data_IF_312330699254
#
_entry.id   IF_312330699254
#
_cell.length_a   1.000
_cell.length_b   1.000
_cell.length_c   1.000
_cell.angle_alpha   90.00
_cell.angle_beta   90.00
_cell.angle_gamma   90.00
#
_symmetry.space_group_name_H-M   'P 1'
#
loop_
_entity.id
_entity.type
_entity.pdbx_description
1 polymer ?
#
# COMPACT_ATOMS: atom_id res chain seq x y z
N UNK A 1 12.63 17.30 3.54
CA UNK A 1 11.87 18.22 3.05
C UNK A 1 11.79 19.48 3.53
N UNK A 2 11.36 19.97 4.80
CA UNK A 2 11.88 21.17 6.17
C UNK A 2 12.73 20.74 7.26
N UNK A 3 12.67 21.68 8.14
CA UNK A 3 13.69 21.08 9.52
C UNK A 3 12.32 21.83 10.70
N UNK A 4 13.06 21.55 11.71
CA UNK A 4 12.10 21.73 13.05
C UNK A 4 12.51 23.33 12.95
N UNK A 5 13.11 24.08 12.49
CA UNK A 5 13.22 25.74 12.25
C UNK A 5 11.70 26.40 11.74
N UNK A 6 11.40 25.28 11.07
CA UNK A 6 10.10 25.98 10.33
C UNK A 6 10.41 27.16 9.91
N UNK A 7 9.18 27.61 9.23
CA UNK A 7 8.96 29.24 8.90
C UNK A 7 8.89 30.62 9.51
N UNK A 8 9.00 30.41 10.86
CA UNK A 8 8.88 31.02 11.87
C UNK A 8 10.27 31.48 12.32
N UNK A 9 10.59 32.78 13.33
CA UNK A 9 11.77 33.52 13.42
C UNK A 9 12.56 32.54 14.68
N UNK A 10 12.74 31.14 14.58
CA UNK A 10 13.14 30.64 15.56
C UNK A 10 14.68 29.84 14.89
N UNK A 11 16.15 30.31 15.14
CA UNK A 11 17.42 30.39 14.90
C UNK A 11 17.74 29.78 16.13
N UNK A 12 18.13 28.21 15.45
CA UNK A 12 18.74 27.16 16.21
C UNK A 12 19.66 26.31 15.23
N UNK A 13 20.18 26.59 13.77
CA UNK A 13 21.23 25.35 13.42
C UNK A 13 21.08 26.17 11.90
N UNK A 14 20.71 25.53 11.12
CA UNK A 14 20.91 25.96 8.87
C UNK A 14 20.65 27.35 9.31
N UNK A 15 19.33 28.06 9.43
CA UNK A 15 18.96 29.48 9.71
C UNK A 15 20.42 30.64 10.11
N UNK A 16 21.17 30.19 11.41
CA UNK A 16 22.16 31.09 11.78
C UNK A 16 23.75 30.83 10.95
N UNK A 17 23.47 29.86 10.08
CA UNK A 17 24.59 29.54 9.59
C UNK A 17 24.92 30.26 8.21
N UNK A 18 23.30 29.97 7.43
CA UNK A 18 23.27 30.30 6.09
C UNK A 18 21.86 30.54 5.78
N UNK A 19 21.12 31.12 6.69
CA UNK A 19 19.25 30.79 5.85
C UNK A 19 19.23 30.55 4.32
N UNK A 20 20.15 32.12 3.63
CA UNK A 20 19.51 31.49 1.84
C UNK A 20 20.32 30.50 1.38
N UNK A 21 21.17 29.66 2.01
CA UNK A 21 21.88 28.54 1.52
C UNK A 21 21.05 26.85 1.59
N UNK A 22 20.22 26.95 2.65
CA UNK A 22 19.87 26.17 3.52
C UNK A 22 17.92 26.07 2.62
N UNK A 23 17.56 27.12 3.20
CA UNK A 23 16.41 27.31 2.79
C UNK A 23 16.07 28.02 1.87
N UNK A 24 14.68 27.64 1.02
CA UNK A 24 13.83 28.25 -0.47
C UNK A 24 13.01 29.65 0.52
N UNK A 25 14.06 30.60 -0.05
CA UNK A 25 13.02 31.95 -0.02
C UNK A 25 11.98 32.28 -0.61
N UNK A 26 10.95 33.23 -0.29
CA UNK A 26 10.42 33.90 -1.38
C UNK A 26 10.53 34.49 -2.21
N UNK A 27 9.95 35.26 -3.57
CA UNK A 27 10.69 36.04 -3.97
C UNK A 27 10.74 37.57 -3.86
N UNK A 28 10.24 37.94 -2.36
CA UNK A 28 10.75 39.14 -2.36
C UNK A 28 12.02 39.10 -0.78
N UNK A 29 12.42 37.43 -0.78
CA UNK A 29 13.72 37.23 0.33
C UNK A 29 13.06 37.44 1.84
N UNK A 30 12.21 37.99 1.82
CA UNK A 30 11.42 38.05 3.76
C UNK A 30 10.74 36.66 4.07
N UNK A 31 10.32 36.18 3.33
CA UNK A 31 9.74 34.85 3.50
C UNK A 31 10.38 33.70 3.27
N UNK A 32 9.54 32.57 3.27
CA UNK A 32 9.75 31.03 2.76
C UNK A 32 8.76 30.25 1.81
N UNK A 33 9.35 29.77 0.70
CA UNK A 33 8.20 28.82 0.12
C UNK A 33 7.97 27.40 1.32
N UNK A 34 6.78 27.17 1.22
CA UNK A 34 6.13 26.29 2.17
C UNK A 34 4.65 25.36 1.38
N UNK A 35 5.62 24.41 0.71
CA UNK A 35 5.11 23.08 -0.05
C UNK A 35 5.04 21.91 1.42
N UNK A 36 5.56 21.81 2.23
CA UNK A 36 5.53 21.00 2.90
C UNK A 36 4.31 21.17 3.81
N UNK A 37 3.93 22.08 4.35
CA UNK A 37 2.90 22.53 5.43
C UNK A 37 3.11 23.04 6.64
N UNK A 38 4.52 22.93 6.97
CA UNK A 38 4.79 23.08 8.28
C UNK A 38 5.95 24.63 8.40
N UNK A 39 6.30 24.90 7.62
CA UNK A 39 6.66 25.85 6.99
C UNK A 39 8.60 25.97 6.10
N UNK A 40 9.50 26.82 6.27
CA UNK A 40 10.30 26.72 5.86
C UNK A 40 10.58 25.40 4.38
N UNK A 41 10.29 25.51 3.16
CA UNK A 41 11.20 24.22 2.35
C UNK A 41 13.01 24.36 2.48
N UNK A 42 13.52 23.08 3.02
CA UNK A 42 14.87 22.83 2.60
C UNK A 42 14.89 22.95 0.58
N UNK A 43 15.83 23.57 0.30
CA UNK A 43 16.04 24.32 -0.46
C UNK A 43 16.96 23.35 -1.66
N UNK A 44 16.02 21.96 -1.32
CA UNK A 44 17.23 21.21 -2.56
C UNK A 44 17.84 21.04 -4.13
N UNK A 45 17.36 22.59 -4.56
CA UNK A 45 18.11 23.12 -5.78
C UNK A 45 19.20 23.60 -5.22
N UNK A 46 19.64 23.76 -4.12
CA UNK A 46 21.28 24.68 -3.62
C UNK A 46 21.99 23.52 -3.12
N UNK A 47 23.33 23.74 -3.34
CA UNK A 47 24.69 22.91 -3.20
C UNK A 47 24.28 22.87 -1.66
N UNK A 48 24.41 23.81 -0.98
CA UNK A 48 24.68 23.64 0.27
C UNK A 48 23.68 22.29 0.73
N UNK A 49 22.04 22.79 0.50
CA UNK A 49 21.03 21.60 1.00
C UNK A 49 21.68 19.95 0.54
N UNK A 50 21.76 20.10 -0.84
CA UNK A 50 21.97 19.00 -1.78
C UNK A 50 23.18 18.04 -1.26
N UNK A 51 24.12 18.82 -0.44
CA UNK A 51 25.83 18.43 -0.15
C UNK A 51 24.99 17.65 1.17
N UNK A 52 24.56 18.66 2.36
CA UNK A 52 23.93 18.03 3.57
C UNK A 52 23.20 16.56 3.45
N UNK A 53 22.05 17.05 2.45
CA UNK A 53 21.41 15.46 2.14
C UNK A 53 22.03 14.12 2.32
N UNK A 54 22.83 14.57 0.92
CA UNK A 54 23.90 13.73 0.22
C UNK A 54 24.55 13.12 1.62
N UNK A 55 25.72 14.12 2.20
CA UNK A 55 26.87 13.56 3.52
C UNK A 55 25.50 12.62 4.32
N UNK A 56 24.49 13.58 5.07
CA UNK A 56 23.82 12.94 5.42
C UNK A 56 23.37 10.75 5.42
N UNK A 57 22.96 10.68 3.95
CA UNK A 57 22.51 9.66 3.48
C UNK A 57 23.41 8.93 3.58
N UNK A 58 24.98 8.90 2.72
CA UNK A 58 26.14 8.32 2.82
C UNK A 58 26.56 8.07 4.30
N UNK A 59 26.48 8.99 5.60
CA UNK A 59 27.01 9.00 7.14
C UNK A 59 25.73 7.56 6.98
N UNK A 60 24.73 7.77 7.19
CA UNK A 60 23.82 6.83 7.68
C UNK A 60 23.94 5.37 6.95
N UNK A 61 24.00 5.71 5.41
CA UNK A 61 24.60 4.18 4.96
C UNK A 61 25.67 3.13 5.67
N UNK A 62 26.60 4.12 5.01
CA UNK A 62 28.09 3.33 5.37
C UNK A 62 28.81 3.21 6.28
N UNK A 63 28.10 4.17 7.93
CA UNK A 63 28.66 4.46 8.86
C UNK A 63 27.45 3.56 9.96
N UNK A 64 26.13 3.69 10.02
CA UNK A 64 25.19 3.05 10.68
C UNK A 64 24.38 1.67 9.78
N UNK A 65 25.02 1.43 9.01
CA UNK A 65 24.81 0.02 7.92
C UNK A 65 23.48 0.17 7.62
N UNK A 66 21.98 1.51 7.16
CA UNK A 66 20.84 1.60 6.53
C UNK A 66 21.03 1.49 5.12
N UNK A 67 20.04 0.13 5.55
CA UNK A 67 20.46 -0.39 3.64
C UNK A 67 19.62 0.83 2.61
N UNK A 68 18.55 1.45 3.18
CA UNK A 68 17.67 2.16 2.00
C UNK A 68 16.64 3.05 2.69
N UNK A 69 16.20 4.20 1.97
CA UNK A 69 15.21 5.59 2.91
C UNK A 69 13.99 5.61 2.29
N UNK A 70 13.07 5.76 3.09
CA UNK A 70 11.58 6.50 2.69
C UNK A 70 11.92 7.81 3.04
N UNK A 71 11.43 8.68 1.97
CA UNK A 71 11.50 10.17 1.56
C UNK A 71 10.19 10.84 1.63
N UNK A 72 9.82 11.26 3.18
CA UNK A 72 8.38 11.84 3.51
C UNK A 72 8.94 13.25 2.56
N UNK A 73 7.50 13.47 1.84
CA UNK A 73 7.04 14.34 0.98
C UNK A 73 8.30 14.76 -0.26
N UNK A 74 8.70 13.32 -0.85
CA UNK A 74 10.24 13.36 -1.69
C UNK A 74 10.00 14.26 -2.71
N UNK A 75 8.75 15.19 -3.49
CA UNK A 75 8.71 15.79 -5.06
C UNK A 75 9.55 16.88 -3.80
N UNK A 76 9.62 17.55 -2.97
CA UNK A 76 10.13 18.97 -2.55
C UNK A 76 11.53 18.63 -2.97
N UNK A 77 12.38 17.64 -2.48
CA UNK A 77 13.57 17.33 -2.81
C UNK A 77 13.74 18.13 -4.74
N UNK A 78 12.95 17.79 -5.56
CA UNK A 78 13.08 18.27 -7.03
C UNK A 78 12.12 19.49 -7.03
N UNK A 79 12.16 20.22 -6.42
CA UNK A 79 11.47 21.45 -6.56
C UNK A 79 12.23 22.66 -7.17
N UNK A 80 12.32 22.64 -8.25
CA UNK A 80 13.02 23.90 -8.97
C UNK A 80 12.52 25.04 -9.30
N UNK A 81 11.39 25.78 -8.50
CA UNK A 81 10.53 27.40 -8.93
C UNK A 81 10.58 27.74 -7.55
N UNK A 82 10.67 28.90 -7.27
CA UNK A 82 10.21 30.06 -5.75
C UNK A 82 8.48 30.28 -6.28
N UNK A 83 8.51 30.09 -7.65
CA UNK A 83 6.80 30.38 -7.82
C UNK A 83 6.28 29.29 -8.01
N UNK A 84 5.12 28.62 -7.74
CA UNK A 84 4.71 27.64 -7.57
C UNK A 84 5.56 26.64 -6.88
N UNK A 85 5.08 25.07 -7.64
CA UNK A 85 5.63 23.85 -7.93
C UNK A 85 5.81 23.72 -8.83
N UNK A 86 7.44 23.09 -9.58
CA UNK A 86 7.87 22.53 -10.36
C UNK A 86 8.88 21.73 -9.83
N UNK A 87 8.55 20.22 -10.25
CA UNK A 87 9.17 18.86 -9.83
C UNK A 87 10.23 18.85 -11.39
N UNK A 88 11.64 18.78 -10.74
CA UNK A 88 12.87 18.39 -11.52
C UNK A 88 13.50 17.30 -11.10
N UNK A 89 13.46 15.83 -11.74
CA UNK A 89 13.63 14.66 -11.11
C UNK A 89 15.33 14.73 -11.01
N UNK A 90 16.17 15.87 -11.60
CA UNK A 90 17.74 15.63 -11.68
C UNK A 90 18.40 15.82 -10.57
N UNK A 91 17.66 16.37 -9.03
CA UNK A 91 18.34 15.87 -7.47
C UNK A 91 18.01 14.50 -7.02
N UNK A 92 16.70 14.22 -7.21
CA UNK A 92 16.54 12.42 -7.17
C UNK A 92 17.09 11.43 -7.76
N UNK A 93 17.26 11.80 -9.22
CA UNK A 93 18.14 11.17 -9.93
C UNK A 93 19.86 11.14 -9.59
N UNK A 94 20.21 12.32 -8.79
CA UNK A 94 21.35 12.12 -8.44
C UNK A 94 21.62 11.32 -7.02
N UNK A 95 20.73 11.28 -6.04
CA UNK A 95 20.60 10.48 -5.10
C UNK A 95 20.60 9.31 -5.69
N UNK A 96 19.23 8.61 -6.25
CA UNK A 96 19.98 7.05 -7.08
C UNK A 96 21.15 6.50 -7.72
N UNK A 97 21.59 7.40 -8.02
CA UNK A 97 23.02 7.64 -8.73
C UNK A 97 24.09 7.19 -7.36
N UNK A 98 24.13 8.08 -6.40
CA UNK A 98 25.33 8.37 -5.41
C UNK A 98 25.07 7.43 -4.54
N UNK A 99 23.69 7.30 -4.17
CA UNK A 99 23.21 6.59 -2.72
C UNK A 99 22.95 5.45 -2.81
N UNK A 100 22.45 5.07 -3.83
CA UNK A 100 21.83 3.58 -3.95
C UNK A 100 21.16 2.66 -3.25
N UNK A 101 20.81 1.72 -3.08
CA UNK A 101 20.21 0.91 -1.86
C UNK A 101 18.64 0.59 -2.52
N UNK A 102 17.45 0.80 -1.11
CA UNK A 102 16.25 0.70 -1.49
C UNK A 102 15.57 2.29 -0.89
N UNK A 103 15.38 3.09 -2.14
CA UNK A 103 14.90 4.62 -2.27
C UNK A 103 13.32 4.31 -2.38
N UNK A 104 12.54 4.72 -1.27
CA UNK A 104 10.72 4.78 -1.61
C UNK A 104 10.58 6.32 -1.46
N UNK A 105 10.20 6.78 -2.41
CA UNK A 105 9.38 8.17 -2.27
C UNK A 105 7.84 7.96 -1.55
N UNK A 106 7.74 9.12 -0.51
CA UNK A 106 6.16 9.49 -0.74
C UNK A 106 6.37 10.41 -1.70
N UNK A 107 5.26 10.18 -3.44
CA UNK A 107 5.75 11.09 -4.26
C UNK A 107 4.23 11.78 -4.42
N UNK A 108 4.20 13.10 -3.26
CA UNK A 108 3.76 13.83 -3.35
C UNK A 108 3.56 14.87 -2.15
N UNK A 109 3.25 16.46 -2.44
CA UNK A 109 3.03 17.05 -1.51
C UNK A 109 1.81 18.08 -1.11
N UNK A 110 1.67 19.42 -0.24
CA UNK A 110 0.41 19.86 0.31
C UNK A 110 0.25 21.13 -0.80
N UNK A 111 0.64 20.99 -1.77
CA UNK A 111 0.60 22.26 -2.82
C UNK A 111 0.13 21.53 -4.47
N UNK A 112 -0.44 22.95 -5.06
CA UNK A 112 -0.64 22.53 -6.66
C UNK A 112 0.85 21.93 -6.91
N UNK A 113 0.61 21.18 -8.22
CA UNK A 113 1.84 20.58 -8.69
C UNK A 113 2.18 19.63 -8.17
N UNK A 114 2.70 19.21 -6.97
CA UNK A 114 3.18 18.57 -6.53
C UNK A 114 3.09 17.25 -6.43
N UNK A 115 1.79 16.45 -6.69
CA UNK A 115 1.55 14.98 -7.24
C UNK A 115 2.73 14.62 -8.20
N UNK A 116 3.37 13.91 -7.98
CA UNK A 116 4.17 13.06 -9.12
C UNK A 116 4.21 11.73 -9.07
N UNK A 117 3.03 10.92 -8.42
CA UNK A 117 2.94 9.40 -8.39
C UNK A 117 3.11 9.43 -10.30
N UNK A 118 4.19 8.40 -9.92
CA UNK A 118 5.03 7.70 -11.11
C UNK A 118 6.05 8.25 -12.06
N UNK A 119 6.24 9.73 -11.60
CA UNK A 119 7.25 10.53 -11.93
C UNK A 119 8.75 10.62 -11.35
N UNK A 120 9.09 9.87 -10.10
CA UNK A 120 10.05 9.32 -10.32
C UNK A 120 11.15 8.83 -11.06
N UNK A 121 12.51 9.15 -10.78
CA UNK A 121 13.25 8.54 -12.00
C UNK A 121 13.39 6.82 -11.64
N UNK A 122 14.31 6.12 -12.58
CA UNK A 122 14.72 4.67 -11.82
C UNK A 122 15.83 4.69 -10.69
N UNK A 123 15.35 3.64 -10.10
CA UNK A 123 16.20 3.40 -8.98
C UNK A 123 15.43 4.18 -7.59
N UNK A 124 14.10 4.39 -8.11
CA UNK A 124 13.37 4.80 -6.63
C UNK A 124 11.98 4.02 -7.04
N UNK A 125 11.39 3.51 -5.90
CA UNK A 125 9.70 2.90 -5.80
C UNK A 125 9.42 4.13 -5.38
N UNK A 126 7.80 3.87 -5.14
CA UNK A 126 6.81 5.43 -5.15
C UNK A 126 5.82 4.61 -3.82
N UNK A 127 5.87 5.22 -2.73
CA UNK A 127 4.32 4.84 -2.23
C UNK A 127 3.17 5.20 -3.04
N UNK A 128 2.17 3.87 -3.45
CA UNK A 128 1.45 3.82 -4.27
C UNK A 128 0.00 4.25 -4.04
N UNK A 129 -0.45 5.47 -3.50
CA UNK A 129 -2.06 5.65 -3.33
C UNK A 129 -3.10 5.48 -4.15
N UNK A 130 -2.85 5.01 -5.10
CA UNK A 130 -3.95 4.74 -6.15
C UNK A 130 -4.68 3.29 -5.90
N UNK A 131 -3.26 2.28 -5.76
CA UNK A 131 -3.29 1.17 -5.13
C UNK A 131 -4.51 1.23 -3.45
N UNK A 132 -3.77 2.20 -3.12
CA UNK A 132 -4.83 2.29 -1.27
C UNK A 132 -5.75 2.89 -0.99
N UNK A 133 -6.34 3.73 -2.51
CA UNK A 133 -7.49 4.37 -2.39
C UNK A 133 -8.16 3.33 -3.06
N UNK A 134 -8.14 2.85 -4.16
CA UNK A 134 -8.78 1.83 -5.11
C UNK A 134 -9.51 0.82 -3.97
N UNK A 135 -8.01 0.09 -3.70
CA UNK A 135 -9.02 -1.24 -2.56
C UNK A 135 -9.85 -0.56 -1.61
N UNK A 136 -9.53 0.48 -0.62
CA UNK A 136 -9.91 1.01 0.28
C UNK A 136 -11.45 1.52 -0.47
N UNK A 137 -12.14 2.02 -1.85
CA UNK A 137 -13.18 2.28 -2.26
C UNK A 137 -14.23 0.76 -2.72
N UNK A 138 -13.32 0.03 -2.91
CA UNK A 138 -13.73 -1.10 -3.60
C UNK A 138 -14.49 -1.95 -2.65
N UNK A 139 -13.82 -2.09 -1.41
CA UNK A 139 -14.53 -2.64 0.19
C UNK A 139 -15.35 -2.51 0.75
N UNK A 140 -15.00 -0.94 0.96
CA UNK A 140 -15.97 0.11 1.75
C UNK A 140 -16.69 1.12 0.84
N UNK A 141 -16.92 1.21 -0.01
CA UNK A 141 -17.84 2.19 -0.57
C UNK A 141 -18.87 1.30 -1.98
N UNK A 142 -18.93 0.16 -1.35
CA UNK A 142 -20.11 -0.29 -2.42
C UNK A 142 -20.89 0.32 -2.62
N UNK A 143 -20.96 -0.09 -3.91
CA UNK A 143 -22.36 1.23 -4.56
C UNK A 143 -22.74 2.35 -4.07
N UNK A 144 -21.96 2.96 -3.61
CA UNK A 144 -21.53 4.66 -3.48
C UNK A 144 -20.56 4.63 -4.79
N UNK A 145 -18.76 3.98 -4.60
CA UNK A 145 -18.21 4.00 -5.40
C UNK A 145 -18.34 3.66 -6.81
N UNK A 146 -18.04 3.63 -7.68
CA UNK A 146 -17.71 3.29 -9.07
C UNK A 146 -16.14 3.04 -9.43
N UNK A 147 -16.06 1.25 -9.07
CA UNK A 147 -15.00 0.55 -9.01
C UNK A 147 -15.41 -0.60 -10.14
N UNK A 148 -13.89 -0.54 -11.30
CA UNK A 148 -14.33 -1.91 -12.36
C UNK A 148 -13.43 -2.60 -11.81
N UNK A 149 -13.84 -3.65 -12.10
CA UNK A 149 -12.77 -5.21 -12.27
C UNK A 149 -11.54 -5.01 -13.05
N UNK A 150 -11.75 -3.73 -13.98
CA UNK A 150 -10.15 -3.40 -14.88
C UNK A 150 -9.39 -2.38 -13.91
N UNK A 151 -10.17 -1.71 -13.50
CA UNK A 151 -9.41 -1.04 -12.60
C UNK A 151 -8.49 -1.59 -11.26
N UNK A 152 -9.56 -2.56 -10.86
CA UNK A 152 -8.70 -3.53 -9.70
C UNK A 152 -7.54 -4.38 -10.08
N UNK A 153 -7.93 -4.95 -11.31
CA UNK A 153 -6.78 -5.62 -11.82
C UNK A 153 -5.90 -4.82 -12.32
N UNK A 154 -5.39 -3.71 -12.43
CA UNK A 154 -4.28 -2.76 -13.00
C UNK A 154 -3.39 -2.56 -11.21
N UNK A 155 -4.07 -2.61 -10.22
CA UNK A 155 -3.72 -2.13 -8.81
C UNK A 155 -2.61 -4.06 -8.81
N UNK A 156 -3.94 -4.97 -8.88
CA UNK A 156 -3.79 -6.11 -8.62
C UNK A 156 -1.55 -6.68 -9.19
N UNK A 157 -2.42 -6.35 -10.60
CA UNK A 157 -1.05 -6.46 -11.42
C UNK A 157 0.45 -5.41 -11.11
N UNK A 158 0.18 -4.48 -9.67
CA UNK A 158 1.89 -3.80 -10.17
C UNK A 158 1.75 -2.54 -10.48
N UNK A 159 0.31 -2.22 -11.01
CA UNK A 159 0.09 -0.77 -11.57
C UNK A 159 1.20 -0.44 -12.67
N UNK A 160 1.40 -1.32 -13.55
CA UNK A 160 2.20 -1.07 -14.77
C UNK A 160 2.00 0.41 -15.49
N UNK A 161 0.47 0.88 -15.71
CA UNK A 161 0.41 2.44 -16.24
C UNK A 161 0.91 3.66 -15.50
N UNK A 162 1.82 3.35 -14.50
CA UNK A 162 2.46 4.41 -13.47
C UNK A 162 4.30 3.85 -13.79
N UNK A 163 4.48 2.46 -13.50
CA UNK A 163 6.16 2.30 -13.68
C UNK A 163 6.44 1.80 -14.64
N UNK A 164 5.89 1.58 -16.15
CA UNK A 164 6.44 0.29 -16.89
C UNK A 164 7.08 1.00 -18.10
N UNK A 165 6.35 2.68 -18.37
CA UNK A 165 6.58 3.05 -19.21
C UNK A 165 8.16 4.04 -19.32
N UNK A 166 8.41 4.11 -18.07
CA UNK A 166 10.11 4.95 -17.95
C UNK A 166 11.03 3.21 -17.37
N UNK A 167 10.62 2.45 -17.93
CA UNK A 167 11.52 1.37 -17.57
C UNK A 167 11.49 0.58 -16.20
N UNK A 168 10.57 1.11 -15.05
CA UNK A 168 11.18 0.81 -14.09
C UNK A 168 10.10 -0.50 -13.86
N UNK A 169 10.59 -1.77 -12.85
CA UNK A 169 10.07 -2.75 -12.45
C UNK A 169 8.68 -2.60 -11.96
N UNK A 170 8.15 -4.23 -11.58
CA UNK A 170 6.58 -3.92 -10.71
C UNK A 170 7.21 -3.56 -9.19
N UNK A 171 8.40 -3.69 -8.87
CA UNK A 171 8.60 -3.05 -7.36
C UNK A 171 8.70 -2.01 -7.19
N UNK A 172 8.41 -1.33 -8.57
CA UNK A 172 8.70 0.35 -8.61
C UNK A 172 6.95 0.50 -7.42
N UNK A 173 6.06 -0.20 -7.40
CA UNK A 173 5.52 -0.04 -7.01
C UNK A 173 5.57 -0.45 -5.06
N UNK A 174 5.16 0.64 -4.41
CA UNK A 174 4.89 0.09 -3.04
C UNK A 174 3.36 0.43 -2.54
N UNK A 175 3.22 -0.79 -2.44
CA UNK A 175 1.66 -1.16 -2.51
C UNK A 175 1.27 -1.45 -0.65
N UNK A 176 0.23 -0.24 -0.15
CA UNK A 176 0.03 -0.57 0.91
C UNK A 176 -1.57 -0.20 1.30
N UNK A 177 -2.13 -0.42 2.00
CA UNK A 177 -4.08 -0.02 2.35
C UNK A 177 -3.83 0.63 3.60
N UNK A 178 -3.04 0.97 4.07
CA UNK A 178 -2.33 1.68 5.22
C UNK A 178 -1.16 2.28 5.43
N UNK A 179 -0.85 2.81 6.40
CA UNK A 179 0.09 3.79 6.26
C UNK A 179 0.05 4.37 8.19
N UNK A 180 1.20 4.85 8.86
CA UNK A 180 1.04 5.83 10.14
C UNK A 180 0.09 7.21 9.67
N UNK A 181 0.10 7.45 8.48
CA UNK A 181 -0.72 8.72 7.94
C UNK A 181 -2.86 7.63 7.65
N UNK A 182 -3.52 8.55 8.98
CA UNK A 182 -5.09 7.87 8.49
C UNK A 182 -5.09 6.68 9.23
N UNK A 183 -5.81 5.64 9.32
CA UNK A 183 -6.48 4.44 10.00
C UNK A 183 -5.13 3.68 10.09
N UNK A 184 -5.52 2.53 11.02
CA UNK A 184 -5.17 1.30 11.01
C UNK A 184 -5.64 0.51 10.91
N UNK A 185 -5.47 -0.77 10.28
CA UNK A 185 -5.91 -1.79 9.22
C UNK A 185 -7.31 -2.56 9.77
N UNK A 186 -7.55 -2.35 10.89
CA UNK A 186 -8.73 -2.58 11.94
C UNK A 186 -9.40 -1.31 11.88
N UNK A 187 -9.17 0.00 12.04
CA UNK A 187 -9.76 0.93 12.38
C UNK A 187 -10.20 1.57 10.73
N UNK A 188 -9.41 1.19 9.65
CA UNK A 188 -9.92 1.24 8.03
C UNK A 188 -11.92 0.44 7.93
N UNK A 189 -11.74 -0.59 9.13
CA UNK A 189 -12.90 -1.50 8.60
C UNK A 189 -13.61 -1.30 10.32
N UNK A 190 -13.55 -0.54 10.63
CA UNK A 190 -14.27 -0.19 12.45
C UNK A 190 -14.65 1.03 12.57
N UNK A 191 -14.31 2.11 11.55
CA UNK A 191 -14.69 3.42 11.75
C UNK A 191 -15.32 4.05 10.89
N UNK A 192 -16.25 4.60 10.84
CA UNK A 192 -17.03 5.02 9.45
C UNK A 192 -16.43 7.18 9.59
N UNK A 193 -16.16 7.46 10.65
CA UNK A 193 -15.39 9.05 11.07
C UNK A 193 -13.92 8.98 11.53
N UNK A 194 -13.17 9.55 11.17
CA UNK A 194 -12.29 10.27 12.53
C UNK A 194 -12.75 10.25 14.19
N UNK A 195 -12.23 10.27 15.18
CA UNK A 195 -12.55 10.68 16.60
C UNK A 195 -11.22 11.19 16.92
N UNK A 196 -10.64 12.24 16.52
CA UNK A 196 -9.33 12.54 17.10
C UNK A 196 -9.87 13.95 18.32
N UNK A 197 -10.77 14.45 18.48
CA UNK A 197 -10.90 15.18 19.44
C UNK A 197 -11.09 14.04 20.94
N UNK A 198 -10.90 12.68 20.90
CA UNK A 198 -10.95 12.17 22.48
C UNK A 198 -10.08 12.69 23.40
N UNK A 199 -9.70 12.63 24.84
CA UNK A 199 -9.18 12.45 25.67
C UNK A 199 -8.04 11.51 25.79
N UNK A 200 -6.95 12.10 26.93
CA UNK A 200 -6.25 11.21 27.31
C UNK A 200 -6.43 10.00 27.70
N UNK A 201 -6.02 8.65 26.79
CA UNK A 201 -5.16 8.53 25.99
C UNK A 201 -5.12 8.60 24.87
N UNK A 202 -6.29 8.42 24.28
CA UNK A 202 -6.36 8.54 22.89
C UNK A 202 -6.57 9.91 21.56
N UNK A 203 -6.22 11.00 22.49
CA UNK A 203 -6.09 12.32 22.09
C UNK A 203 -6.24 13.31 23.12
N UNK A 204 -6.50 14.79 22.35
CA UNK A 204 -6.36 15.39 20.84
C UNK A 204 -5.20 14.92 20.39
N UNK A 205 -5.69 15.01 18.73
CA UNK A 205 -5.07 14.91 17.64
C UNK A 205 -5.66 16.54 16.41
N UNK A 206 -4.94 17.04 16.00
CA UNK A 206 -5.31 17.68 15.25
C UNK A 206 -5.61 17.16 13.79
N UNK A 207 -6.51 17.68 13.37
CA UNK A 207 -6.82 17.72 11.63
C UNK A 207 -6.53 15.70 11.36
N UNK A 208 -5.84 15.45 10.14
CA UNK A 208 -6.03 13.80 9.80
C UNK A 208 -7.01 14.12 8.06
N UNK A 209 -7.12 13.21 7.61
CA UNK A 209 -7.94 13.42 5.92
C UNK A 209 -9.44 12.86 6.89
N UNK A 210 -10.13 13.60 6.03
CA UNK A 210 -11.50 13.57 5.52
C UNK A 210 -11.80 12.65 4.69
N UNK A 211 -11.15 11.87 4.20
CA UNK A 211 -11.30 10.98 3.05
C UNK A 211 -11.02 9.40 3.19
N UNK A 212 -11.08 8.66 4.30
CA UNK A 212 -10.84 7.93 4.75
C UNK A 212 -10.93 6.54 4.01
N UNK A 213 -11.86 6.42 3.35
CA UNK A 213 -12.93 5.43 2.52
C UNK A 213 -12.81 4.58 3.62
N UNK A 214 -13.26 4.63 4.70
CA UNK A 214 -13.55 3.59 5.54
C UNK A 214 -14.95 3.48 5.83
N UNK A 215 -15.33 2.10 6.39
CA UNK A 215 -16.59 1.62 6.51
C UNK A 215 -16.65 0.84 8.13
N UNK A 216 -17.51 1.13 9.24
CA UNK A 216 -17.83 0.21 10.26
C UNK A 216 -17.99 -0.82 10.18
N UNK A 217 -18.65 -1.40 8.83
CA UNK A 217 -19.46 -2.54 8.74
C UNK A 217 -20.80 -2.67 9.88
N UNK A 218 -21.09 -1.71 10.30
CA UNK A 218 -22.28 -1.49 11.52
C UNK A 218 -21.88 -1.89 12.95
N UNK A 219 -21.01 -2.01 12.47
CA UNK A 219 -19.69 -2.43 14.32
C UNK A 219 -19.69 -4.22 14.09
N UNK A 220 -19.96 -4.88 13.35
CA UNK A 220 -20.27 -6.47 13.40
C UNK A 220 -18.86 -7.04 13.06
N UNK A 221 -18.19 -7.18 14.44
CA UNK A 221 -16.90 -7.96 14.63
C UNK A 221 -16.34 -8.64 13.71
N UNK A 222 -17.35 -9.84 13.32
CA UNK A 222 -16.98 -10.48 12.14
C UNK A 222 -16.37 -9.90 10.78
N UNK A 223 -17.27 -9.32 10.41
CA UNK A 223 -17.51 -9.24 8.96
C UNK A 223 -16.37 -7.76 9.03
N UNK A 224 -15.85 -7.16 10.40
CA UNK A 224 -15.10 -6.11 10.13
C UNK A 224 -13.00 -7.42 10.28
N UNK A 225 -13.39 -8.32 11.20
CA UNK A 225 -12.09 -8.23 10.35
C UNK A 225 -12.24 -9.51 8.98
N UNK A 226 -13.17 -10.04 9.02
CA UNK A 226 -13.20 -10.23 7.45
C UNK A 226 -12.66 -9.55 6.43
N UNK A 227 -13.48 -8.34 6.63
CA UNK A 227 -12.64 -7.04 5.55
C UNK A 227 -11.45 -6.76 6.16
N UNK A 228 -10.27 -6.98 6.97
CA UNK A 228 -9.26 -6.77 7.66
C UNK A 228 -8.63 -8.32 6.74
N UNK A 229 -9.00 -9.25 7.18
CA UNK A 229 -8.40 -10.24 5.85
C UNK A 229 -8.67 -10.15 4.80
N UNK A 230 -9.03 -9.51 4.11
CA UNK A 230 -9.51 -9.48 2.72
C UNK A 230 -8.29 -8.06 2.09
N UNK A 231 -8.27 -7.35 2.93
CA UNK A 231 -7.64 -5.94 2.59
C UNK A 231 -6.22 -6.85 2.38
N UNK A 232 -5.61 -7.00 3.51
CA UNK A 232 -4.58 -8.00 3.55
C UNK A 232 -4.14 -8.88 2.83
N UNK A 233 -4.93 -9.84 1.96
CA UNK A 233 -4.69 -10.40 0.85
C UNK A 233 -5.17 -10.41 0.23
N UNK A 234 -5.52 -9.14 -0.38
CA UNK A 234 -4.77 -8.33 -1.87
C UNK A 234 -3.52 -7.81 -1.40
N UNK A 235 -3.66 -7.07 -0.11
CA UNK A 235 -1.75 -6.56 -0.52
C UNK A 235 -0.51 -7.51 -1.07
N UNK A 236 -0.94 -8.86 -0.02
CA UNK A 236 0.02 -9.94 -0.06
C UNK A 236 -0.27 -10.86 -1.43
N UNK A 237 -1.08 -10.72 -1.77
CA UNK A 237 -1.42 -11.74 -3.36
C UNK A 237 -1.49 -10.68 -4.85
N UNK A 238 -1.10 -9.00 -4.39
CA UNK A 238 -0.54 -8.18 -6.03
C UNK A 238 0.79 -8.16 -6.05
N UNK A 239 0.77 -8.09 -7.44
CA UNK A 239 2.61 -7.72 -8.25
C UNK A 239 3.00 -6.44 -7.27
N UNK A 240 4.16 -6.11 -7.19
CA UNK A 240 4.70 -5.25 -6.44
C UNK A 240 5.30 -5.29 -5.10
N UNK A 241 5.33 -4.03 -4.03
CA UNK A 241 6.48 -4.21 -3.20
C UNK A 241 5.20 -3.95 -1.73
N UNK A 242 4.80 -5.12 -1.06
CA UNK A 242 3.75 -4.09 -0.22
C UNK A 242 4.36 -4.17 0.91
N UNK A 243 3.77 -3.38 1.80
CA UNK A 243 4.14 -2.19 3.09
C UNK A 243 3.42 -2.63 3.87
N UNK A 244 3.41 -3.15 5.12
CA UNK A 244 2.32 -3.45 6.39
C UNK A 244 2.79 -2.60 7.39
N UNK A 245 1.42 -1.68 8.36
CA UNK A 245 2.15 -0.81 9.51
C UNK A 245 2.55 -1.95 10.68
N UNK A 246 3.50 -1.56 11.25
CA UNK A 246 3.26 -2.37 12.57
C UNK A 246 2.53 -2.43 13.36
N UNK A 247 1.92 -3.72 14.31
CA UNK A 247 0.82 -4.15 14.27
C UNK A 247 -0.65 -4.27 13.87
N UNK A 248 -0.66 -4.27 12.71
CA UNK A 248 -1.96 -4.69 11.99
C UNK A 248 -1.94 -6.30 11.58
N UNK A 249 -0.67 -6.54 11.85
CA UNK A 249 -0.64 -8.17 11.94
C UNK A 249 -1.06 -8.84 13.54
N UNK A 250 -1.87 -7.72 14.25
CA UNK A 250 -2.46 -8.11 15.08
C UNK A 250 -3.84 -7.48 16.07
N UNK A 251 -4.19 -6.45 14.57
CA UNK A 251 -5.72 -5.68 14.32
C UNK A 251 -5.44 -4.51 15.29
N UNK A 252 -4.19 -3.74 15.44
CA UNK A 252 -4.13 -2.85 16.30
C UNK A 252 -5.19 -1.64 16.16
N UNK A 253 -5.75 -1.38 17.35
CA UNK A 253 -6.29 0.04 16.69
C UNK A 253 -5.99 1.01 17.60
N UNK A 254 -6.02 2.53 16.92
CA UNK A 254 -5.99 4.02 17.57
C UNK A 254 -7.73 4.76 17.95
N UNK A 255 -8.65 3.70 18.03
CA UNK A 255 -9.84 3.72 18.58
C UNK A 255 -10.57 5.15 17.58
N UNK A 256 -10.02 5.03 16.48
CA UNK A 256 -10.64 5.67 15.34
C UNK A 256 -9.72 7.45 15.42
N UNK A 257 -8.96 7.41 16.35
CA UNK A 257 -7.76 8.61 15.77
C UNK A 257 -6.69 8.15 14.54
N UNK A 258 -7.15 8.88 13.42
CA UNK A 258 -6.12 8.79 12.26
C UNK A 258 -5.33 9.83 12.05
N UNK A 259 -4.99 10.60 13.15
CA UNK A 259 -3.66 11.64 12.87
C UNK A 259 -2.97 11.52 14.36
N UNK A 260 -2.49 10.46 15.33
CA UNK A 260 -2.06 10.52 16.26
C UNK A 260 -0.54 10.73 16.59
N UNK A 261 -0.35 11.72 15.47
CA UNK A 261 1.02 12.57 15.47
C UNK A 261 1.64 12.79 16.70
N UNK A 262 0.75 13.12 18.02
CA UNK A 262 1.87 13.79 18.98
C UNK A 262 0.99 13.04 20.25
N UNK A 263 0.87 11.70 20.02
CA UNK A 263 0.32 10.94 21.16
C UNK A 263 1.43 9.84 21.30
N UNK A 264 2.08 10.10 22.56
CA UNK A 264 3.09 9.42 23.35
C UNK A 264 2.27 9.10 23.98
N UNK A 265 1.63 7.50 23.91
CA UNK A 265 0.54 7.03 24.53
C UNK A 265 0.60 5.43 24.40
N UNK A 266 -0.21 5.02 25.34
CA UNK A 266 -0.88 3.75 24.99
C UNK A 266 -1.65 2.91 23.74
N UNK A 267 -2.23 4.03 23.07
CA UNK A 267 -2.85 4.24 22.31
C UNK A 267 -1.67 3.82 20.63
N UNK A 268 -0.75 4.38 21.20
CA UNK A 268 0.30 4.14 19.36
C UNK A 268 1.06 3.18 19.86
N UNK A 269 1.49 2.92 20.99
CA UNK A 269 2.27 1.71 21.54
C UNK A 269 1.80 0.46 20.80
N UNK A 270 2.37 -0.53 20.69
CA UNK A 270 2.20 -2.07 20.58
C UNK A 270 1.69 -3.06 21.56
N UNK A 271 0.35 -3.03 21.63
CA UNK A 271 -0.07 -3.57 22.47
C UNK A 271 0.16 -5.56 22.68
N UNK A 272 1.41 -5.64 23.44
CA UNK A 272 1.92 -7.26 22.96
C UNK A 272 0.96 -8.24 24.40
N UNK A 273 -0.09 -7.96 24.84
CA UNK A 273 -0.81 -8.67 26.08
C UNK A 273 -2.34 -8.73 25.23
N UNK A 274 -2.84 -8.29 24.32
CA UNK A 274 -4.06 -8.28 23.54
C UNK A 274 -4.15 -9.29 22.08
N UNK A 275 -3.62 -10.57 22.55
CA UNK A 275 -3.46 -11.32 20.79
C UNK A 275 -5.07 -11.43 20.10
N UNK A 276 -4.97 -11.48 18.77
CA UNK A 276 -5.75 -11.58 17.82
C UNK A 276 -5.27 -12.61 17.44
N UNK A 277 -5.29 -14.04 18.06
CA UNK A 277 -4.70 -15.12 17.50
C UNK A 277 -4.23 -15.72 15.95
N UNK A 278 -6.01 -16.06 15.38
CA UNK A 278 -6.01 -16.19 14.29
C UNK A 278 -5.49 -15.22 13.15
N UNK A 279 -5.77 -13.76 13.64
CA UNK A 279 -5.97 -13.08 12.70
C UNK A 279 -3.62 -12.85 12.35
N UNK A 280 -3.24 -12.96 13.42
CA UNK A 280 -1.74 -12.96 13.80
C UNK A 280 -1.20 -14.37 13.06
N UNK A 281 -2.07 -15.67 12.86
CA UNK A 281 -1.38 -16.84 12.19
C UNK A 281 -1.94 -16.20 10.73
N UNK A 282 -3.22 -15.82 10.58
CA UNK A 282 -3.46 -15.56 9.16
C UNK A 282 -2.63 -14.57 8.57
N UNK A 283 -1.64 -13.87 9.18
CA UNK A 283 -1.03 -12.58 8.62
C UNK A 283 0.60 -13.32 8.29
N UNK A 284 0.95 -13.86 9.24
CA UNK A 284 1.94 -14.65 9.20
C UNK A 284 2.11 -15.48 8.23
N UNK A 285 1.04 -16.33 8.28
CA UNK A 285 0.84 -17.35 7.18
C UNK A 285 1.04 -16.87 5.39
N UNK A 286 0.25 -16.00 5.43
CA UNK A 286 -0.11 -15.38 3.92
C UNK A 286 1.59 -14.11 3.48
N UNK A 287 1.81 -14.18 4.71
CA UNK A 287 3.45 -13.13 4.50
C UNK A 287 4.48 -14.78 3.79
N UNK A 288 4.26 -15.90 4.59
CA UNK A 288 5.06 -16.92 3.96
C UNK A 288 4.80 -17.53 2.76
N UNK A 289 3.59 -17.10 2.40
CA UNK A 289 2.70 -17.80 1.57
C UNK A 289 3.33 -16.89 -0.28
N UNK A 290 3.12 -15.97 0.45
CA UNK A 290 3.69 -14.89 -0.48
C UNK A 290 5.35 -14.89 -0.74
N UNK A 291 5.64 -15.26 0.20
CA UNK A 291 7.50 -15.70 0.02
C UNK A 291 7.75 -17.04 -0.27
N UNK A 292 6.81 -17.84 -0.23
CA UNK A 292 7.14 -18.99 -1.34
C UNK A 292 6.41 -18.86 -2.72
N UNK A 293 5.93 -18.37 -3.11
CA UNK A 293 5.09 -18.26 -4.31
C UNK A 293 6.26 -17.08 -5.20
N UNK A 294 6.49 -17.42 -6.00
CA UNK A 294 7.57 -16.54 -7.16
C UNK A 294 6.30 -15.50 -7.80
N UNK A 295 5.49 -16.57 -8.00
CA UNK A 295 4.31 -15.65 -9.00
C UNK A 295 3.64 -14.18 -7.96
N UNK A 296 3.73 -14.02 -7.36
CA UNK A 296 3.35 -12.97 -6.62
C UNK A 296 4.57 -11.71 -6.36
N UNK A 297 6.25 -12.14 -6.48
CA UNK A 297 7.16 -11.44 -6.72
C UNK A 297 8.28 -11.54 -7.98
N UNK A 298 7.27 -10.91 -9.18
CA UNK A 298 7.90 -11.45 -9.89
C UNK A 298 9.05 -10.47 -10.24
N UNK A 299 10.12 -10.90 -10.83
CA UNK A 299 11.41 -9.73 -11.08
C UNK A 299 10.72 -9.01 -12.30
N UNK A 300 10.04 -9.21 -13.15
CA UNK A 300 9.68 -8.38 -14.48
C UNK A 300 8.06 -8.33 -14.45
N UNK A 301 7.55 -7.67 -15.49
CA UNK A 301 6.13 -7.90 -15.49
C UNK A 301 5.70 -8.78 -16.46
N UNK A 302 4.40 -9.33 -15.68
CA UNK A 302 4.15 -10.44 -15.60
C UNK A 302 3.04 -10.67 -16.98
N UNK A 303 3.50 -10.83 -18.35
CA UNK A 303 2.88 -11.08 -19.52
C UNK A 303 1.49 -11.43 -19.62
N UNK A 304 1.05 -10.92 -20.76
CA UNK A 304 -0.35 -11.84 -20.44
C UNK A 304 -0.74 -13.00 -20.66
N UNK A 305 0.39 -13.71 -21.52
CA UNK A 305 0.59 -15.02 -21.49
C UNK A 305 0.36 -16.07 -20.00
N UNK A 306 0.63 -15.06 -18.88
CA UNK A 306 1.20 -15.49 -17.43
C UNK A 306 -0.37 -15.34 -16.70
N UNK A 307 -0.90 -14.85 -17.48
CA UNK A 307 -2.31 -14.55 -16.30
C UNK A 307 -3.43 -14.50 -17.16
N UNK A 308 -4.39 -15.06 -16.56
CA UNK A 308 -5.64 -14.55 -17.10
C UNK A 308 -6.81 -14.27 -16.00
N UNK A 309 -7.73 -13.03 -16.23
CA UNK A 309 -8.67 -12.97 -15.94
C UNK A 309 -9.90 -13.26 -16.15
N UNK A 310 -10.97 -13.49 -15.34
CA UNK A 310 -11.70 -14.44 -15.66
C UNK A 310 -13.00 -13.92 -14.31
N UNK A 311 -14.03 -14.50 -14.71
CA UNK A 311 -15.64 -14.06 -14.17
C UNK A 311 -15.75 -15.40 -13.12
N UNK A 312 -16.85 -15.39 -12.60
CA UNK A 312 -17.62 -16.61 -11.69
C UNK A 312 -17.78 -17.46 -12.12
N UNK A 313 -17.95 -17.79 -13.96
CA UNK A 313 -17.89 -19.21 -14.07
C UNK A 313 -16.57 -19.72 -14.47
N UNK A 314 -15.69 -19.20 -14.14
CA UNK A 314 -14.28 -19.51 -14.53
C UNK A 314 -13.71 -19.31 -16.27
N UNK A 315 -14.48 -18.53 -16.45
CA UNK A 315 -14.38 -18.13 -18.24
C UNK A 315 -13.09 -16.98 -18.06
N UNK A 316 -12.36 -16.79 -19.27
CA UNK A 316 -11.81 -15.35 -19.57
C UNK A 316 -12.29 -14.47 -19.94
N UNK A 317 -12.34 -13.23 -19.22
CA UNK A 317 -12.49 -11.94 -20.09
C UNK A 317 -12.17 -11.09 -20.74
N UNK A 318 -13.02 -10.55 -21.40
CA UNK A 318 -12.35 -9.32 -22.35
C UNK A 318 -12.84 -7.65 -21.74
N UNK A 319 -12.49 -7.00 -22.56
CA UNK A 319 -13.26 -5.22 -21.65
C UNK A 319 -14.50 -4.83 -21.68
N UNK A 320 -15.56 -5.89 -21.89
CA UNK A 320 -16.33 -4.92 -21.77
C UNK A 320 -16.83 -5.93 -20.00
N UNK A 321 -16.08 -6.62 -19.70
CA UNK A 321 -16.13 -7.32 -19.04
C UNK A 321 -15.71 -6.50 -17.78
N UNK A 322 -14.45 -5.84 -17.66
CA UNK A 322 -13.71 -5.23 -16.94
C UNK A 322 -14.37 -3.76 -16.62
N UNK A 323 -14.90 -3.17 -17.76
CA UNK A 323 -15.33 -2.05 -17.83
C UNK A 323 -16.64 -1.87 -16.81
N UNK A 324 -17.18 -2.55 -16.79
CA UNK A 324 -18.69 -3.56 -16.04
C UNK A 324 -18.25 -3.12 -14.53
N UNK A 325 -18.73 -1.81 -13.59
CA UNK A 325 -18.59 -1.84 -12.37
C UNK A 325 -19.63 -3.12 -11.61
N UNK A 326 -20.71 -3.58 -12.07
CA UNK A 326 -21.50 -4.23 -11.46
C UNK A 326 -21.07 -5.54 -11.48
N UNK A 327 -19.97 -6.06 -12.38
CA UNK A 327 -19.95 -7.21 -12.14
C UNK A 327 -19.15 -7.81 -10.36
N UNK A 328 -19.58 -8.60 -10.00
CA UNK A 328 -19.46 -8.74 -8.51
C UNK A 328 -18.15 -9.70 -7.90
N UNK A 329 -17.05 -10.25 -9.22
CA UNK A 329 -16.31 -11.16 -8.81
C UNK A 329 -15.42 -10.92 -10.24
N UNK A 330 -14.58 -10.94 -9.28
CA UNK A 330 -12.78 -10.69 -10.17
C UNK A 330 -12.03 -11.83 -9.75
N UNK A 331 -11.44 -12.58 -10.84
CA UNK A 331 -10.86 -13.71 -10.43
C UNK A 331 -9.54 -13.70 -11.38
N UNK A 332 -8.33 -14.65 -11.19
CA UNK A 332 -7.08 -14.26 -11.88
C UNK A 332 -6.50 -15.64 -11.24
N UNK A 333 -5.92 -16.36 -12.72
CA UNK A 333 -5.28 -17.59 -12.64
C UNK A 333 -3.99 -16.97 -12.83
N UNK A 334 -2.64 -17.20 -12.35
CA UNK A 334 -1.25 -17.22 -12.94
C UNK A 334 -0.43 -18.14 -13.27
N UNK A 335 -0.07 -18.43 -14.12
CA UNK A 335 0.71 -19.36 -14.50
C UNK A 335 1.96 -19.68 -13.89
N UNK A 336 2.23 -20.27 -12.65
CA UNK A 336 2.91 -20.77 -11.81
C UNK A 336 4.44 -21.65 -12.54
N UNK A 337 4.38 -22.18 -13.33
CA UNK A 337 5.74 -23.02 -14.18
C UNK A 337 5.90 -21.50 -15.12
N UNK A 338 5.34 -20.64 -15.50
CA UNK A 338 6.23 -20.22 -16.60
C UNK A 338 6.53 -18.50 -15.56
N UNK A 339 6.21 -18.63 -14.21
CA UNK A 339 6.59 -17.40 -13.26
C UNK A 339 7.93 -17.85 -12.17
N UNK A 340 8.25 -19.35 -12.84
CA UNK A 340 9.01 -20.25 -11.63
C UNK A 340 8.57 -20.65 -10.14
N UNK A 341 7.58 -20.46 -10.17
CA UNK A 341 6.54 -20.71 -8.95
C UNK A 341 6.72 -22.29 -7.94
N UNK A 342 6.89 -22.17 -7.36
CA UNK A 342 6.39 -23.97 -6.53
C UNK A 342 4.91 -24.41 -6.99
N UNK A 343 4.19 -23.87 -7.14
CA UNK A 343 2.79 -24.75 -7.54
C UNK A 343 2.45 -24.27 -9.14
N UNK A 344 2.65 -25.52 -9.45
CA UNK A 344 2.18 -25.69 -11.50
C UNK A 344 0.98 -23.84 -11.74
N UNK A 345 0.34 -23.90 -10.99
CA UNK A 345 -0.76 -22.58 -11.06
C UNK A 345 -1.11 -22.26 -10.27
N UNK A 346 -1.66 -21.06 -9.94
CA UNK A 346 -2.36 -20.02 -9.29
C UNK A 346 -3.86 -19.72 -9.02
N UNK A 347 -4.79 -19.97 -8.25
CA UNK A 347 -6.12 -19.12 -8.69
C UNK A 347 -6.32 -18.22 -7.64
N UNK A 348 -7.29 -16.89 -7.69
CA UNK A 348 -7.86 -16.21 -7.09
C UNK A 348 -8.99 -16.01 -7.35
N UNK A 349 -10.13 -15.97 -6.07
CA UNK A 349 -11.38 -15.91 -6.70
C UNK A 349 -11.72 -14.51 -5.49
N UNK A 350 -11.87 -13.28 -5.96
CA UNK A 350 -12.16 -11.97 -5.49
C UNK A 350 -13.82 -11.77 -5.25
N UNK A 351 -14.28 -11.94 -4.50
CA UNK A 351 -16.09 -11.60 -4.48
C UNK A 351 -16.08 -10.31 -3.36
N UNK A 352 -16.45 -9.22 -4.57
CA UNK A 352 -16.63 -7.71 -3.85
C UNK A 352 -18.13 -7.62 -4.34
N UNK A 353 -18.96 -8.39 -4.60
CA UNK A 353 -20.72 -8.11 -4.01
C UNK A 353 -21.10 -8.34 -2.82
N UNK A 354 -21.82 -8.15 -2.42
CA UNK A 354 -22.84 -8.16 -1.17
C UNK A 354 -23.48 -9.70 -0.97
N UNK A 355 -23.45 -10.40 -1.80
CA UNK A 355 -24.21 -11.63 -1.90
C UNK A 355 -23.09 -13.06 -1.89
N UNK A 356 -23.08 -14.06 -1.68
CA UNK A 356 -22.26 -15.10 -1.83
C UNK A 356 -22.44 -15.47 -3.42
N UNK A 357 -21.01 -15.51 -3.49
CA UNK A 357 -21.02 -16.00 -5.59
C UNK A 357 -20.40 -17.22 -5.36
N UNK A 358 -21.52 -17.91 -6.20
CA UNK A 358 -20.43 -19.45 -6.66
C UNK A 358 -19.60 -19.83 -7.68
N UNK A 359 -18.15 -19.94 -7.16
CA UNK A 359 -17.40 -19.59 -8.61
C UNK A 359 -16.80 -21.34 -9.15
N UNK A 360 -17.01 -21.03 -10.27
CA UNK A 360 -16.21 -22.42 -11.14
C UNK A 360 -14.71 -22.02 -11.42
N UNK A 361 -14.08 -23.02 -10.26
CA UNK A 361 -12.63 -23.16 -10.72
C UNK A 361 -12.32 -23.00 -12.41
N UNK A 362 -11.16 -22.67 -13.31
CA UNK A 362 -10.90 -23.70 -13.94
C UNK A 362 -10.43 -24.79 -14.17
N UNK A 363 -10.26 -26.10 -15.27
CA UNK A 363 -9.40 -26.81 -15.23
C UNK A 363 -8.34 -26.70 -14.59
N UNK A 364 -7.65 -27.50 -14.20
CA UNK A 364 -6.26 -27.69 -12.84
C UNK A 364 -5.07 -27.95 -14.20
N UNK A 365 -4.12 -27.72 -14.42
CA UNK A 365 -2.70 -28.47 -15.25
C UNK A 365 -3.41 -29.90 -15.38
N UNK A 366 -2.98 -30.55 -16.33
CA UNK A 366 -2.90 -31.95 -16.61
C UNK A 366 -2.33 -32.54 -15.62
N UNK A 367 -3.10 -33.31 -14.53
CA UNK A 367 -2.20 -34.69 -14.09
C UNK A 367 -2.59 -33.72 -12.38
N UNK A 368 -2.87 -32.42 -12.30
CA UNK A 368 -2.97 -32.06 -10.96
C UNK A 368 -4.32 -31.55 -10.15
N UNK A 369 -4.53 -31.30 -9.32
CA UNK A 369 -5.95 -30.88 -8.56
C UNK A 369 -5.54 -29.64 -8.05
N UNK A 370 -6.86 -28.88 -7.73
CA UNK A 370 -7.36 -27.74 -6.94
C UNK A 370 -6.86 -27.99 -5.06
N UNK A 371 -6.02 -27.28 -4.90
CA UNK A 371 -6.45 -27.28 -3.40
C UNK A 371 -6.85 -25.40 -2.53
N UNK A 372 -7.16 -25.09 -1.69
CA UNK A 372 -7.79 -24.24 -1.51
C UNK A 372 -6.22 -24.05 -0.39
N UNK A 373 -5.69 -22.95 -0.06
CA UNK A 373 -4.75 -22.69 0.31
C UNK A 373 -5.56 -21.62 1.87
N UNK A 374 -6.23 -20.80 1.38
CA UNK A 374 -7.19 -19.48 2.13
C UNK A 374 -8.28 -19.11 1.63
N UNK A 375 -9.38 -18.47 2.71
CA UNK A 375 -10.44 -18.18 2.25
C UNK A 375 -11.00 -16.81 3.50
N UNK A 376 -10.95 -15.95 2.93
CA UNK A 376 -11.10 -15.07 4.38
C UNK A 376 -12.38 -14.44 4.90
N UNK A 377 -13.48 -15.29 4.30
CA UNK A 377 -14.51 -15.57 5.09
C UNK A 377 -14.82 -16.22 6.23
N UNK A 378 -15.80 -15.24 7.28
CA UNK A 378 -15.72 -15.13 8.21
C UNK A 378 -16.00 -16.74 9.07
N UNK A 379 -16.60 -17.57 8.41
CA UNK A 379 -16.91 -18.82 8.45
C UNK A 379 -15.50 -19.81 8.83
N UNK A 380 -14.37 -19.71 8.13
CA UNK A 380 -13.35 -20.11 8.50
C UNK A 380 -12.15 -19.54 9.27
N UNK A 381 -12.85 -18.82 10.28
CA UNK A 381 -11.92 -18.05 11.60
C UNK A 381 -11.44 -19.01 12.40
N UNK A 382 -12.33 -20.17 13.01
CA UNK A 382 -11.26 -21.31 13.38
C UNK A 382 -10.07 -21.88 12.95
N UNK A 383 -10.37 -21.65 11.85
CA UNK A 383 -9.29 -22.37 10.72
C UNK A 383 -8.08 -21.18 10.81
N UNK A 384 -7.87 -20.04 11.18
CA UNK A 384 -7.26 -18.53 11.04
C UNK A 384 -6.92 -18.44 9.69
N UNK A 385 -8.22 -18.73 8.77
CA UNK A 385 -8.64 -18.34 7.62
C UNK A 385 -7.47 -18.72 6.10
N UNK A 386 -6.32 -19.43 6.41
CA UNK A 386 -5.61 -20.18 6.04
C UNK A 386 -4.78 -21.26 6.50
N UNK A 387 -4.80 -22.49 5.86
CA UNK A 387 -3.94 -23.88 5.70
C UNK A 387 -2.32 -23.44 6.07
N UNK A 388 -2.17 -24.08 7.02
CA UNK A 388 -0.44 -24.14 6.81
C UNK A 388 -0.03 -25.43 5.86
N UNK A 389 1.34 -25.10 4.95
CA UNK A 389 1.90 -25.54 3.86
C UNK A 389 1.60 -27.31 3.97
N UNK A 390 1.26 -28.01 2.82
CA UNK A 390 1.10 -28.76 3.08
C UNK A 390 -0.29 -29.37 3.36
N UNK A 391 -1.03 -28.69 4.14
CA UNK A 391 -2.40 -28.96 4.72
C UNK A 391 -3.62 -28.11 3.96
N UNK A 392 -2.97 -27.66 2.61
CA UNK A 392 -4.53 -27.12 2.05
C UNK A 392 -5.08 -28.25 1.51
N UNK A 393 -6.77 -28.01 1.64
CA UNK A 393 -7.39 -28.50 1.50
C UNK A 393 -7.90 -28.72 -0.31
N UNK A 394 -8.08 -30.50 -0.46
CA UNK A 394 -8.29 -30.50 -1.94
C UNK A 394 -9.81 -30.21 -1.83
N UNK A 395 -10.19 -29.76 -3.32
CA UNK A 395 -11.30 -29.62 -4.05
C UNK A 395 -11.52 -30.72 -4.63
N UNK A 396 -12.65 -31.14 -4.35
CA UNK A 396 -13.41 -32.71 -5.00
C UNK A 396 -14.48 -31.86 -5.79
N UNK A 397 -14.75 -30.66 -6.34
CA UNK A 397 -15.66 -30.10 -7.49
C UNK A 397 -14.97 -28.60 -7.80
N UNK A 398 -15.37 -28.51 -9.02
CA UNK A 398 -14.78 -27.01 -9.76
C UNK A 398 -15.73 -25.99 -8.67
N UNK A 399 -16.82 -26.52 -8.34
CA UNK A 399 -18.03 -25.45 -8.04
C UNK A 399 -17.07 -25.04 -6.52
N UNK A 400 -16.78 -23.85 -5.89
CA UNK A 400 -17.07 -23.13 -4.12
C UNK A 400 -17.45 -21.92 -4.25
N UNK A 401 -17.98 -21.74 -2.83
CA UNK A 401 -19.09 -20.68 -3.01
C UNK A 401 -18.19 -19.63 -2.10
N UNK A 402 -17.62 -18.67 -2.41
CA UNK A 402 -16.91 -17.54 -1.94
C UNK A 402 -17.71 -16.75 -1.29
N UNK A 403 -17.75 -16.39 -0.07
CA UNK A 403 -19.00 -15.55 0.71
C UNK A 403 -18.62 -14.17 0.45
N UNK A 404 -19.84 -13.01 0.32
CA UNK A 404 -19.59 -11.64 0.34
C UNK A 404 -18.57 -11.06 0.73
N UNK A 405 -17.75 -10.16 -0.15
CA UNK A 405 -16.44 -9.33 0.20
C UNK A 405 -15.52 -10.03 0.85
N UNK A 406 -15.64 -11.00 -0.05
CA UNK A 406 -14.23 -11.98 0.93
C UNK A 406 -13.27 -12.66 -0.38
N UNK A 407 -12.18 -13.09 -0.35
CA UNK A 407 -11.04 -13.99 -1.06
C UNK A 407 -10.62 -14.95 -0.79
N UNK A 408 -11.19 -15.86 -1.97
CA UNK A 408 -10.13 -17.55 -2.09
C UNK A 408 -9.21 -17.45 -2.38
N UNK A 409 -8.54 -18.26 -2.30
CA UNK A 409 -7.12 -18.37 -3.00
C UNK A 409 -6.67 -19.94 -3.09
N UNK A 410 -6.28 -20.48 -4.09
CA UNK A 410 -6.23 -21.83 -4.49
C UNK A 410 -4.43 -22.19 -5.18
N UNK A 411 -4.11 -23.28 -5.42
CA UNK A 411 -3.29 -23.53 -5.51
C UNK A 411 -3.20 -24.88 -6.65
N UNK A 412 -2.58 -25.57 -7.46
CA UNK A 412 -2.40 -26.54 -8.31
C UNK A 412 -1.34 -27.55 -8.07
N UNK A 413 -1.17 -28.78 -7.47
CA UNK A 413 -0.39 -29.59 -7.23
C UNK A 413 -1.00 -30.80 -7.36
#
# INVERSE_FOLDING_TARGET
>A
NHTSEGGGGTLLSLRGVDNAGYYQLDRAGTGFTNSNGVGADVAGQKPLAQALILDSLRYWRDELGIDGFRFDLAPILGNATVQGFKFDPAFPARIADEIGGDLIAEPWGVVGGSYQVGNFPAGWSEWNDRYRDLIRQDQNQVGAALVTPGWLAARIHGSSELFRSDGRPPSASVNFVVAHDGFTLFDLYACDTPNNGQAWPYGPSDGGSADNKSWSHNGDAAAQRQAARTGFALLMLSQGVPMITGGDERLRSQRCNNNPYNLDSPVTWLDWDQPEPAFTTFARRMMQFRNAHAAFRPAAWIEPAQISWRDATGNVVGAAYMDDASKPVLAWRLDGAALGDVSSALYVAYNRGLATAAVTLPPPPSGLAWYRVADTGAWMEPQANIAAPGAEYRMNQSRYDVVARSLALFIAR
#
